data_IF_087476030779
#
_entry.id   IF_087476030779
#
_cell.length_a   1.000
_cell.length_b   1.000
_cell.length_c   1.000
_cell.angle_alpha   90.00
_cell.angle_beta   90.00
_cell.angle_gamma   90.00
#
_symmetry.space_group_name_H-M   'P 1'
#
loop_
_entity.id
_entity.type
_entity.pdbx_description
1 polymer ?
#
# COMPACT_ATOMS: atom_id res chain seq x y z
N UNK A 1 21.26 -24.04 15.43
CA UNK A 1 19.63 -24.12 14.84
C UNK A 1 18.73 -23.35 13.49
N UNK A 2 18.93 -24.51 12.98
CA UNK A 2 18.11 -24.34 11.60
C UNK A 2 16.96 -24.02 10.67
N UNK A 3 15.72 -24.50 12.28
CA UNK A 3 14.32 -24.83 11.82
C UNK A 3 13.63 -23.67 13.09
N UNK A 4 13.83 -22.64 13.15
CA UNK A 4 13.19 -22.22 14.41
C UNK A 4 11.36 -21.58 13.58
N UNK A 5 10.77 -21.70 14.22
CA UNK A 5 9.13 -21.74 13.60
C UNK A 5 8.99 -20.28 13.08
N UNK A 6 8.23 -20.15 12.22
CA UNK A 6 7.88 -18.48 11.76
C UNK A 6 7.65 -17.85 12.14
N UNK A 7 6.65 -17.82 13.35
CA UNK A 7 5.94 -17.49 14.56
C UNK A 7 7.49 -16.95 15.40
N UNK A 8 7.85 -17.77 15.62
CA UNK A 8 9.17 -17.56 16.89
C UNK A 8 9.85 -15.76 16.87
N UNK A 9 10.04 -15.21 17.94
CA UNK A 9 10.72 -14.43 17.92
C UNK A 9 12.19 -14.14 17.61
N UNK A 10 12.93 -14.73 17.54
CA UNK A 10 14.02 -15.31 16.71
C UNK A 10 13.50 -14.96 15.12
N UNK A 11 12.87 -15.65 14.44
CA UNK A 11 12.42 -15.63 13.37
C UNK A 11 12.27 -14.24 12.87
N UNK A 12 11.42 -13.34 13.82
CA UNK A 12 11.01 -12.13 13.32
C UNK A 12 12.29 -11.00 13.42
N UNK A 13 13.41 -11.41 14.28
CA UNK A 13 14.41 -10.62 14.58
C UNK A 13 15.57 -11.01 13.90
N UNK A 14 15.75 -11.60 13.29
CA UNK A 14 16.42 -12.11 11.90
C UNK A 14 15.85 -11.83 10.77
N UNK A 15 14.52 -11.69 10.32
CA UNK A 15 13.78 -11.35 8.89
C UNK A 15 13.21 -10.05 9.35
N UNK A 16 13.17 -9.51 10.28
CA UNK A 16 12.53 -7.69 10.45
C UNK A 16 10.84 -8.00 9.57
N UNK A 17 10.42 -6.86 8.82
CA UNK A 17 9.55 -6.68 8.34
C UNK A 17 8.98 -7.68 7.27
N UNK A 18 9.85 -8.74 6.97
CA UNK A 18 9.43 -9.88 6.12
C UNK A 18 9.05 -10.83 6.54
N UNK A 19 8.90 -10.70 8.03
CA UNK A 19 8.84 -12.08 9.04
C UNK A 19 7.55 -12.17 8.75
N UNK A 20 6.36 -11.11 8.66
CA UNK A 20 5.14 -11.16 8.26
C UNK A 20 4.59 -10.69 7.22
N UNK A 21 5.49 -10.26 6.35
CA UNK A 21 4.85 -9.84 4.82
C UNK A 21 5.91 -10.29 3.72
N UNK A 22 6.38 -11.40 4.05
CA UNK A 22 7.29 -11.81 3.33
C UNK A 22 7.29 -11.87 1.18
N UNK A 23 8.28 -11.75 0.44
CA UNK A 23 7.66 -11.97 -1.01
C UNK A 23 6.86 -12.26 -1.52
N UNK A 24 6.38 -13.43 -1.06
CA UNK A 24 5.67 -14.27 -1.84
C UNK A 24 4.13 -13.57 -1.58
N UNK A 25 4.16 -13.05 -0.02
CA UNK A 25 2.91 -12.25 0.31
C UNK A 25 2.65 -11.21 -0.66
N UNK A 26 3.87 -10.28 -0.44
CA UNK A 26 3.69 -9.12 -1.50
C UNK A 26 3.50 -9.64 -2.81
N UNK A 27 3.89 -10.66 -3.47
CA UNK A 27 3.53 -10.89 -5.15
C UNK A 27 2.17 -11.45 -5.35
N UNK A 28 1.35 -12.21 -3.91
CA UNK A 28 -0.09 -12.90 -4.02
C UNK A 28 -0.92 -11.72 -3.85
N UNK A 29 -0.40 -10.85 -3.13
CA UNK A 29 -1.62 -9.54 -3.07
C UNK A 29 -1.54 -8.69 -4.26
N UNK A 30 -0.33 -8.63 -4.99
CA UNK A 30 -0.63 -8.05 -6.47
C UNK A 30 -1.18 -8.62 -7.17
N UNK A 31 -0.94 -10.15 -7.61
CA UNK A 31 -1.61 -11.17 -8.29
C UNK A 31 -3.29 -10.60 -7.73
N UNK A 32 -3.81 -10.76 -6.72
CA UNK A 32 -5.34 -10.44 -6.47
C UNK A 32 -5.76 -9.35 -6.68
N UNK A 33 -4.71 -8.04 -6.42
CA UNK A 33 -5.00 -6.42 -6.70
C UNK A 33 -5.53 -6.68 -8.42
N UNK A 34 -4.70 -7.38 -9.43
CA UNK A 34 -4.72 -7.34 -10.54
C UNK A 34 -6.06 -8.34 -11.25
N UNK A 35 -6.45 -9.41 -10.86
CA UNK A 35 -7.34 -10.33 -11.25
C UNK A 35 -8.28 -9.33 -10.85
N UNK A 36 -8.87 -8.62 -9.51
CA UNK A 36 -10.06 -8.13 -8.95
C UNK A 36 -10.27 -6.86 -10.08
N UNK A 37 -9.02 -5.98 -10.56
CA UNK A 37 -8.85 -4.85 -11.21
C UNK A 37 -9.58 -5.38 -13.21
N UNK A 38 -9.16 -6.84 -13.29
CA UNK A 38 -9.63 -7.33 -14.86
C UNK A 38 -10.58 -7.70 -15.05
N UNK A 39 -11.26 -8.18 -13.46
CA UNK A 39 -12.36 -9.17 -13.44
C UNK A 39 -13.51 -7.69 -13.31
N UNK A 40 -13.38 -6.67 -12.76
CA UNK A 40 -14.14 -5.40 -12.66
C UNK A 40 -13.87 -4.66 -14.35
N UNK A 41 -12.67 -5.09 -15.02
CA UNK A 41 -12.87 -3.77 -16.56
C UNK A 41 -13.76 -5.38 -17.18
N UNK A 42 -13.83 -6.42 -16.85
CA UNK A 42 -14.82 -7.44 -18.46
C UNK A 42 -16.19 -7.69 -17.48
N UNK A 43 -16.50 -7.30 -16.16
CA UNK A 43 -17.83 -7.23 -15.82
C UNK A 43 -18.59 -6.50 -16.37
N UNK A 44 -18.13 -5.39 -17.11
CA UNK A 44 -19.44 -4.72 -18.13
C UNK A 44 -19.83 -3.85 -17.43
N UNK A 45 -20.38 -3.92 -16.70
CA UNK A 45 -21.18 -3.03 -15.28
C UNK A 45 -20.57 -1.48 -15.31
N UNK A 46 -21.21 -0.20 -15.88
CA UNK A 46 -21.00 1.05 -16.03
C UNK A 46 -20.54 1.82 -14.13
N UNK A 47 -21.45 1.18 -13.59
CA UNK A 47 -22.07 1.87 -12.16
C UNK A 47 -20.97 0.58 -10.81
N UNK A 48 -20.26 -0.18 -11.35
CA UNK A 48 -19.80 -1.37 -10.24
C UNK A 48 -18.75 -0.41 -9.45
N UNK A 49 -18.57 -0.66 -8.65
CA UNK A 49 -17.32 -0.09 -7.65
C UNK A 49 -16.38 -0.67 -7.58
N UNK A 50 -15.07 0.55 -8.49
CA UNK A 50 -13.77 -0.28 -8.31
C UNK A 50 -12.81 -0.78 -7.68
N UNK A 51 -12.77 -2.20 -7.21
CA UNK A 51 -12.27 -3.42 -6.24
C UNK A 51 -11.45 -1.99 -5.47
N UNK A 52 -11.06 -2.07 -4.19
CA UNK A 52 -10.14 -1.83 -3.32
C UNK A 52 -9.48 -2.67 -3.22
N UNK A 53 -7.57 -2.23 -2.91
CA UNK A 53 -6.37 -3.31 -2.80
C UNK A 53 -6.37 -3.76 -1.73
N UNK A 54 -6.03 -5.34 -2.02
CA UNK A 54 -6.13 -5.99 -0.51
C UNK A 54 -5.26 -4.85 0.15
N UNK A 55 -5.70 -5.19 1.58
CA UNK A 55 -5.16 -4.65 2.87
C UNK A 55 -3.89 -5.28 2.83
N UNK A 56 -2.63 -3.96 3.16
CA UNK A 56 -0.95 -3.93 3.27
C UNK A 56 -0.87 -3.78 4.67
N UNK A 57 -0.08 -4.57 5.54
CA UNK A 57 0.17 -4.20 6.81
C UNK A 57 0.37 -2.09 6.85
N UNK A 58 1.70 -1.88 6.31
CA UNK A 58 1.76 -0.55 6.07
C UNK A 58 0.84 0.77 5.44
N UNK A 59 -0.21 0.14 4.63
CA UNK A 59 -1.33 0.75 4.06
C UNK A 59 -2.49 1.50 5.38
N UNK A 60 -1.65 2.61 5.97
CA UNK A 60 -2.34 3.44 7.24
C UNK A 60 -3.10 4.06 6.61
N UNK A 61 -4.84 3.88 6.82
CA UNK A 61 -6.06 4.67 6.44
C UNK A 61 -5.35 6.15 5.95
N UNK A 62 -5.41 6.67 5.09
CA UNK A 62 -5.48 7.84 4.69
C UNK A 62 -4.33 8.68 5.06
N UNK A 63 -3.45 8.75 4.03
CA UNK A 63 -2.68 10.26 4.14
C UNK A 63 -3.31 10.93 3.71
N UNK A 64 -4.03 12.00 5.09
CA UNK A 64 -5.18 13.22 4.35
C UNK A 64 -6.07 13.44 5.42
N UNK A 65 -5.50 14.44 6.18
CA UNK A 65 -6.80 15.08 6.76
C UNK A 65 -7.22 16.31 6.07
N UNK A 66 -8.78 16.09 6.77
CA UNK A 66 -9.86 16.41 5.58
C UNK A 66 -9.48 18.25 5.57
N UNK A 67 -8.06 18.78 5.73
CA UNK A 67 -7.94 19.73 6.00
C UNK A 67 -7.40 20.19 4.60
N UNK A 68 -7.84 20.97 3.48
CA UNK A 68 -7.36 21.37 2.19
C UNK A 68 -6.12 22.38 2.80
N UNK A 69 -4.72 22.77 2.69
CA UNK A 69 -3.67 23.44 2.39
C UNK A 69 -3.73 24.33 1.59
N UNK A 70 -3.86 25.88 1.52
CA UNK A 70 -3.95 26.40 0.45
C UNK A 70 -2.23 26.36 -0.23
N UNK A 71 -2.27 26.37 -1.70
CA UNK A 71 -1.27 26.21 -2.54
C UNK A 71 -0.05 26.68 -1.56
N UNK A 72 0.34 27.97 -1.48
CA UNK A 72 1.43 28.74 -0.84
C UNK A 72 1.60 28.11 0.08
N UNK A 73 1.06 27.75 1.38
CA UNK A 73 1.59 26.93 2.34
C UNK A 73 2.11 25.54 2.21
N UNK A 74 1.70 25.14 1.27
CA UNK A 74 1.95 23.76 0.61
C UNK A 74 3.49 23.82 -0.08
N UNK A 75 4.04 24.59 -0.95
CA UNK A 75 5.01 25.15 -1.93
C UNK A 75 6.30 25.36 -0.64
N UNK A 76 6.00 26.26 0.68
CA UNK A 76 6.48 26.46 1.53
C UNK A 76 6.62 24.83 2.43
N UNK A 77 5.68 23.81 2.77
CA UNK A 77 6.03 22.97 3.67
C UNK A 77 7.09 21.70 2.52
N UNK A 78 6.35 21.90 1.34
CA UNK A 78 7.21 21.17 0.84
C UNK A 78 8.86 21.06 0.12
N UNK A 79 9.31 22.39 0.10
CA UNK A 79 10.00 23.30 0.04
C UNK A 79 10.98 22.97 -1.64
N UNK A 80 9.52 22.90 -2.32
CA UNK A 80 9.49 22.75 -3.72
C UNK A 80 8.76 24.12 -4.38
N UNK A 81 9.39 25.25 -5.44
CA UNK A 81 8.47 25.80 -5.61
C UNK A 81 8.64 26.11 -7.28
N UNK A 82 7.57 24.61 -8.09
CA UNK A 82 7.89 24.70 -9.60
C UNK A 82 7.00 26.34 -10.25
N UNK A 83 6.58 27.23 -9.89
CA UNK A 83 6.37 28.62 -9.95
C UNK A 83 6.86 29.83 -10.35
N UNK A 84 8.54 30.01 -10.38
CA UNK A 84 8.96 30.80 -10.72
C UNK A 84 9.02 30.67 -12.12
N UNK A 85 8.45 31.59 -13.14
CA UNK A 85 8.62 32.68 -14.31
C UNK A 85 9.61 33.55 -13.89
#
# INVERSE_FOLDING_TARGET
>A
MRHAPRTSAYFRAVHGELADWDLQAQLTAQVIDLLQSGNWQRAGKKNAPKPKPFPRPWLKKGIGTTTSMPLDEMDAFLGYSPRSR
#
